data_IF_737550143297
#
_entry.id   IF_737550143297
#
_cell.length_a   1.000
_cell.length_b   1.000
_cell.length_c   1.000
_cell.angle_alpha   90.00
_cell.angle_beta   90.00
_cell.angle_gamma   90.00
#
_symmetry.space_group_name_H-M   'P 1'
#
loop_
_entity.id
_entity.type
_entity.pdbx_description
1 polymer ?
#
# COMPACT_ATOMS: atom_id res chain seq x y z
N UNK A 1 -0.64 18.53 22.19
CA UNK A 1 -1.82 18.95 20.77
C UNK A 1 -1.59 20.31 20.25
N UNK A 2 -1.58 20.45 19.20
CA UNK A 2 -1.17 21.53 18.72
C UNK A 2 -2.94 22.05 17.57
N UNK A 3 -3.06 22.93 17.78
CA UNK A 3 -4.69 23.19 17.09
C UNK A 3 -4.45 23.89 15.66
N UNK A 4 -4.84 23.17 14.81
CA UNK A 4 -4.77 24.11 13.05
C UNK A 4 -6.14 24.43 13.04
N UNK A 5 -6.16 25.68 12.92
CA UNK A 5 -7.70 25.74 11.86
C UNK A 5 -8.01 26.32 10.29
N UNK A 6 -8.64 24.82 9.97
CA UNK A 6 -9.01 24.86 8.55
C UNK A 6 -10.50 25.56 7.97
N UNK A 7 -10.06 26.47 7.16
CA UNK A 7 -10.99 26.67 5.87
C UNK A 7 -11.19 25.53 4.95
N UNK A 8 -12.85 25.16 5.28
CA UNK A 8 -13.36 24.16 4.59
C UNK A 8 -14.63 24.60 3.74
N UNK A 9 -14.99 24.31 2.77
CA UNK A 9 -16.61 24.83 2.03
C UNK A 9 -17.14 23.75 2.45
N UNK A 10 -18.53 24.29 2.38
CA UNK A 10 -19.94 23.26 3.24
C UNK A 10 -19.91 22.07 2.64
N UNK A 11 -19.25 21.84 1.02
CA UNK A 11 -19.33 20.22 0.42
C UNK A 11 -18.79 19.39 1.28
N UNK A 12 -17.08 19.73 1.86
CA UNK A 12 -15.76 19.14 1.78
C UNK A 12 -16.80 19.17 3.81
N UNK A 13 -16.79 19.55 4.53
CA UNK A 13 -17.54 19.44 6.18
C UNK A 13 -18.88 18.71 6.06
N UNK A 14 -19.96 18.53 4.99
CA UNK A 14 -20.53 17.78 4.94
C UNK A 14 -20.07 15.89 4.64
N UNK A 15 -19.11 15.74 3.60
CA UNK A 15 -18.21 14.39 3.51
C UNK A 15 -17.24 14.41 4.75
N UNK A 16 -16.55 15.25 5.24
CA UNK A 16 -16.35 14.57 6.13
C UNK A 16 -16.90 14.06 7.85
N UNK A 17 -18.30 14.98 7.63
CA UNK A 17 -19.33 14.45 8.57
C UNK A 17 -19.48 13.03 8.48
N UNK A 18 -19.92 12.83 6.70
CA UNK A 18 -20.43 11.58 6.94
C UNK A 18 -19.78 10.39 6.83
N UNK A 19 -18.45 10.88 6.52
CA UNK A 19 -17.19 9.72 6.51
C UNK A 19 -17.26 9.48 8.65
N UNK A 20 -16.66 10.37 8.92
CA UNK A 20 -16.69 10.56 10.49
C UNK A 20 -18.07 9.37 10.84
N UNK A 21 -18.66 9.68 10.67
CA UNK A 21 -19.79 9.09 11.16
C UNK A 21 -19.75 7.33 10.60
N UNK A 22 -19.69 7.21 9.48
CA UNK A 22 -19.88 6.18 9.07
C UNK A 22 -18.70 5.31 9.52
N UNK A 23 -17.20 5.48 9.43
CA UNK A 23 -16.22 4.81 9.65
C UNK A 23 -15.35 5.22 10.57
N UNK A 24 -15.56 6.52 11.90
CA UNK A 24 -15.03 6.68 12.75
C UNK A 24 -15.87 7.45 13.90
N UNK A 25 -17.04 6.43 14.24
CA UNK A 25 -17.77 7.19 15.08
C UNK A 25 -17.83 8.33 15.80
N UNK A 26 -18.23 9.08 14.57
CA UNK A 26 -18.37 10.51 13.95
C UNK A 26 -17.13 11.43 15.09
N UNK A 27 -15.87 10.50 15.05
CA UNK A 27 -14.46 11.62 15.27
C UNK A 27 -14.26 12.19 13.96
N UNK A 28 -14.12 13.45 13.95
CA UNK A 28 -13.95 14.25 12.73
C UNK A 28 -12.33 14.12 12.55
N UNK A 29 -11.63 14.50 13.54
CA UNK A 29 -10.03 14.21 13.78
C UNK A 29 -9.15 13.13 13.38
N UNK A 30 -9.83 12.06 13.72
CA UNK A 30 -9.32 10.99 13.50
C UNK A 30 -9.89 10.65 11.98
N UNK A 31 -10.53 10.74 11.42
CA UNK A 31 -11.10 11.04 10.19
C UNK A 31 -10.05 11.39 9.20
N UNK A 32 -9.71 12.75 9.65
CA UNK A 32 -9.17 13.63 8.83
C UNK A 32 -7.68 13.36 8.77
N UNK A 33 -7.24 12.80 10.15
CA UNK A 33 -5.47 11.87 10.31
C UNK A 33 -5.49 10.84 9.46
N UNK A 34 -6.14 9.99 9.13
CA UNK A 34 -6.52 8.89 8.43
C UNK A 34 -6.52 9.04 7.23
N UNK A 35 -7.25 9.85 6.55
CA UNK A 35 -7.35 10.69 5.35
C UNK A 35 -5.91 11.49 4.77
N UNK A 36 -5.41 12.19 5.73
CA UNK A 36 -3.82 12.68 5.57
C UNK A 36 -2.93 11.40 5.42
N UNK A 37 -2.94 10.20 6.55
CA UNK A 37 -1.96 9.10 6.24
C UNK A 37 -2.14 8.19 5.13
N UNK A 38 -3.40 8.08 4.67
CA UNK A 38 -4.12 7.68 3.43
C UNK A 38 -3.53 8.19 2.36
N UNK A 39 -4.05 9.67 2.32
CA UNK A 39 -2.85 10.45 0.92
C UNK A 39 -1.32 10.13 1.24
N UNK A 40 -1.00 10.40 2.43
CA UNK A 40 0.68 10.39 2.74
C UNK A 40 0.97 8.94 1.96
N UNK A 41 0.25 7.83 2.26
CA UNK A 41 0.82 6.63 1.46
C UNK A 41 0.51 6.23 0.34
N UNK A 42 -0.86 7.32 -0.64
CA UNK A 42 -1.22 7.53 -1.39
C UNK A 42 0.41 8.11 -3.02
N UNK A 43 0.32 9.36 -2.11
CA UNK A 43 1.23 10.80 -2.67
C UNK A 43 2.78 10.18 -2.62
N UNK A 44 2.70 9.59 -1.60
CA UNK A 44 4.48 8.91 -1.03
C UNK A 44 4.92 7.66 -2.53
N UNK A 45 4.32 7.26 -2.75
CA UNK A 45 4.73 6.81 -3.85
C UNK A 45 5.46 7.15 -5.16
N UNK A 46 6.50 8.19 -4.49
CA UNK A 46 7.49 8.30 -5.26
C UNK A 46 8.35 7.39 -6.37
N UNK A 47 7.46 5.99 -7.21
CA UNK A 47 8.31 5.23 -8.10
C UNK A 47 7.61 4.43 -8.89
N UNK A 48 6.74 3.46 -8.17
CA UNK A 48 5.74 2.37 -8.86
C UNK A 48 4.74 1.69 -7.42
N UNK A 49 3.97 1.23 -8.04
CA UNK A 49 3.13 0.42 -7.50
C UNK A 49 3.28 -1.09 -8.09
N UNK A 50 2.26 -1.62 -7.31
CA UNK A 50 2.34 -3.28 -7.16
C UNK A 50 0.93 -3.43 -7.64
N UNK A 51 0.58 -3.91 -8.78
CA UNK A 51 -0.77 -4.08 -9.48
C UNK A 51 -1.01 -5.49 -9.34
N UNK A 52 -0.55 -6.16 -9.19
CA UNK A 52 -0.81 -7.59 -8.85
C UNK A 52 0.58 -8.98 -9.10
N UNK A 53 0.07 -9.72 -8.86
CA UNK A 53 0.92 -10.34 -8.35
C UNK A 53 0.91 -11.70 -9.36
N UNK A 54 2.26 -12.65 -10.12
CA UNK A 54 2.29 -13.74 -11.01
C UNK A 54 2.81 -14.68 -10.24
N UNK A 55 2.26 -16.14 -10.50
CA UNK A 55 3.23 -17.08 -9.23
C UNK A 55 4.09 -17.26 -10.04
N UNK A 56 5.66 -17.99 -9.27
CA UNK A 56 6.42 -18.60 -9.63
C UNK A 56 6.69 -19.64 -8.96
N UNK A 57 7.32 -20.60 -9.86
CA UNK A 57 7.61 -21.97 -9.26
C UNK A 57 9.06 -21.75 -8.92
N UNK A 58 9.61 -22.13 -7.80
CA UNK A 58 11.02 -21.58 -6.54
C UNK A 58 11.60 -22.95 -7.42
N UNK A 59 12.92 -22.32 -7.85
CA UNK A 59 14.13 -22.78 -8.44
C UNK A 59 15.33 -23.03 -7.58
N UNK A 60 15.24 -23.54 -6.26
CA UNK A 60 16.58 -23.76 -5.53
C UNK A 60 15.79 -23.14 -4.22
N UNK A 61 16.69 -22.58 -3.40
CA UNK A 61 16.25 -21.98 -1.87
C UNK A 61 16.24 -20.42 -1.83
N UNK A 62 14.96 -20.39 -1.51
CA UNK A 62 14.67 -18.91 -1.65
C UNK A 62 13.83 -18.28 -0.65
N UNK A 63 13.97 -16.80 -0.52
CA UNK A 63 13.44 -16.51 1.40
C UNK A 63 12.32 -15.38 0.52
N UNK A 64 11.50 -15.33 1.63
CA UNK A 64 10.06 -14.64 1.14
C UNK A 64 10.70 -12.99 1.28
N UNK A 65 10.30 -12.34 0.50
CA UNK A 65 11.16 -10.66 0.25
C UNK A 65 10.46 -10.19 1.58
N UNK A 66 8.80 -10.08 2.16
CA UNK A 66 7.78 -9.69 3.07
C UNK A 66 8.56 -10.46 4.73
N UNK A 67 8.30 -11.57 4.82
CA UNK A 67 8.83 -12.23 5.62
C UNK A 67 10.20 -12.87 6.46
N UNK A 68 10.95 -13.24 4.77
CA UNK A 68 12.37 -13.88 5.58
C UNK A 68 11.90 -15.36 5.43
N UNK A 69 10.85 -16.11 5.57
CA UNK A 69 10.66 -17.34 5.40
C UNK A 69 11.31 -18.08 3.99
N UNK A 70 11.57 -19.29 4.81
CA UNK A 70 12.65 -19.55 3.41
C UNK A 70 11.59 -20.71 3.05
N UNK A 71 11.74 -20.89 1.78
CA UNK A 71 11.08 -21.78 0.50
C UNK A 71 12.02 -22.48 -0.21
N UNK A 72 11.79 -23.72 -0.54
CA UNK A 72 12.53 -25.04 -1.34
C UNK A 72 11.80 -24.97 -2.44
N UNK A 73 12.95 -25.55 -3.32
CA UNK A 73 12.33 -26.00 -5.03
C UNK A 73 10.84 -26.55 -4.94
N UNK A 74 10.14 -26.31 -6.12
CA UNK A 74 8.71 -26.69 -6.55
C UNK A 74 8.17 -26.09 -5.23
N UNK A 75 7.69 -25.19 -4.20
CA UNK A 75 7.21 -24.39 -3.77
C UNK A 75 6.91 -23.34 -4.73
N UNK A 76 5.32 -23.15 -4.59
CA UNK A 76 4.88 -21.61 -5.48
C UNK A 76 4.97 -20.17 -4.42
N UNK A 77 6.15 -18.90 -5.12
CA UNK A 77 5.67 -18.06 -4.41
C UNK A 77 4.87 -17.14 -5.48
N UNK A 78 5.24 -15.57 -5.32
CA UNK A 78 4.32 -14.62 -5.81
C UNK A 78 5.34 -13.24 -6.74
N UNK A 79 5.57 -13.31 -7.73
CA UNK A 79 6.27 -12.02 -8.23
C UNK A 79 5.14 -10.82 -8.31
N UNK A 80 5.63 -9.54 -7.07
CA UNK A 80 4.97 -8.65 -8.05
C UNK A 80 4.68 -7.89 -9.26
N UNK A 81 3.97 -7.82 -9.82
CA UNK A 81 3.95 -6.55 -11.06
C UNK A 81 3.72 -5.49 -10.88
N UNK A 82 5.03 -4.40 -11.11
CA UNK A 82 5.19 -3.40 -11.21
C UNK A 82 4.05 -2.91 -12.22
N UNK A 83 3.70 -1.31 -11.52
CA UNK A 83 3.32 -0.18 -12.84
C UNK A 83 3.91 0.88 -12.46
N UNK A 84 3.76 1.75 -13.47
CA UNK A 84 4.50 2.60 -13.43
C UNK A 84 3.40 4.12 -12.52
N UNK A 85 3.89 4.25 -11.35
CA UNK A 85 3.48 5.70 -10.46
C UNK A 85 3.12 6.83 -11.73
N UNK A 86 3.07 8.08 -10.74
CA UNK A 86 2.94 9.53 -11.22
C UNK A 86 3.82 9.86 -11.51
N UNK A 87 5.36 9.22 -10.81
CA UNK A 87 6.43 10.33 -10.61
C UNK A 87 7.37 10.18 -12.02
N UNK A 88 7.80 11.48 -12.66
CA UNK A 88 9.04 11.43 -13.51
C UNK A 88 10.27 10.72 -12.57
N UNK A 89 10.85 9.48 -13.11
CA UNK A 89 11.40 8.30 -12.67
C UNK A 89 11.44 7.21 -12.24
N UNK A 90 9.80 6.89 -11.99
CA UNK A 90 9.16 6.09 -11.61
C UNK A 90 9.88 4.66 -11.72
N UNK A 91 10.61 4.56 -13.30
CA UNK A 91 10.99 3.27 -13.73
C UNK A 91 12.24 2.75 -13.34
N UNK A 92 13.10 3.76 -13.15
CA UNK A 92 14.90 3.55 -12.68
C UNK A 92 14.52 2.88 -11.40
N UNK A 93 13.73 3.43 -10.51
CA UNK A 93 13.79 3.03 -9.18
C UNK A 93 13.13 1.35 -8.72
N UNK A 94 12.34 0.66 -9.64
CA UNK A 94 11.69 -0.55 -9.67
C UNK A 94 13.11 -1.36 -9.17
N UNK A 95 12.57 -2.53 -8.17
CA UNK A 95 13.49 -3.23 -7.87
C UNK A 95 13.91 -4.18 -8.99
N UNK A 96 15.21 -4.00 -8.67
CA UNK A 96 16.09 -5.01 -9.94
C UNK A 96 16.08 -6.28 -9.69
N UNK A 97 16.29 -6.46 -8.20
CA UNK A 97 16.58 -8.15 -7.41
C UNK A 97 14.91 -8.94 -7.83
N UNK A 98 15.21 -9.91 -7.46
CA UNK A 98 14.14 -10.65 -7.57
C UNK A 98 13.78 -10.99 -6.26
N UNK A 99 11.55 -10.16 -6.12
CA UNK A 99 11.33 -9.54 -5.35
C UNK A 99 10.43 -11.44 -5.35
N UNK A 100 10.65 -12.38 -4.33
CA UNK A 100 8.95 -13.15 -4.29
C UNK A 100 8.72 -13.29 -2.77
N UNK A 101 6.91 -13.32 -3.25
CA UNK A 101 6.11 -13.32 -1.35
C UNK A 101 5.29 -14.21 -1.46
N UNK A 102 5.70 -14.98 0.19
CA UNK A 102 5.07 -15.98 -0.21
C UNK A 102 3.14 -15.57 0.14
N UNK A 103 2.25 -17.03 -0.02
CA UNK A 103 0.95 -16.87 -0.26
C UNK A 103 0.45 -16.01 0.51
N UNK A 104 0.93 -16.05 2.09
CA UNK A 104 0.35 -15.02 3.09
C UNK A 104 0.43 -13.95 3.23
N UNK A 105 2.31 -13.32 2.62
CA UNK A 105 2.31 -12.41 2.45
C UNK A 105 1.49 -11.21 1.84
N UNK A 106 1.13 -11.84 0.38
CA UNK A 106 0.54 -11.30 -0.73
C UNK A 106 -0.79 -10.80 -0.70
N UNK A 107 -1.54 -12.46 0.20
CA UNK A 107 -2.66 -12.62 1.28
C UNK A 107 -2.80 -10.98 1.40
N UNK A 108 -1.97 -10.75 2.55
CA UNK A 108 -1.96 -9.59 3.71
C UNK A 108 -2.08 -8.17 3.09
N UNK A 109 -1.11 -7.97 1.97
CA UNK A 109 -0.85 -7.17 1.03
C UNK A 109 -2.08 -6.56 -0.03
N UNK A 110 -2.93 -7.51 -0.39
CA UNK A 110 -4.27 -7.42 -0.91
C UNK A 110 -5.56 -6.80 -0.34
N UNK A 111 -5.42 -7.26 1.00
CA UNK A 111 -6.29 -6.39 2.14
C UNK A 111 -6.41 -5.37 2.74
N UNK A 112 -4.74 -4.93 2.67
CA UNK A 112 -4.71 -3.33 3.03
C UNK A 112 -5.20 -2.59 2.34
#
# INVERSE_FOLDING_TARGET
MHRLNFTLDEATVRLLEKLAQTYYHGNKSQTVRAALESLAAHIGHEGWVIAGYTPVEVHGDVACHTCGEEHHEGEVLYRPVFERGESPRALPRIPAEVWLDCPRCVEQQLQA
#
